data_IF_229134054123
#
_entry.id   IF_229134054123
#
_cell.length_a   1.000
_cell.length_b   1.000
_cell.length_c   1.000
_cell.angle_alpha   90.00
_cell.angle_beta   90.00
_cell.angle_gamma   90.00
#
_symmetry.space_group_name_H-M   'P 1'
#
loop_
_entity.id
_entity.type
_entity.pdbx_description
1 polymer ?
#
# COMPACT_ATOMS: atom_id res chain seq x y z
N UNK A 1 -2.35 0.06 -31.68
CA UNK A 1 -2.51 1.18 -30.42
C UNK A 1 -0.69 1.03 -29.72
N UNK A 2 -0.02 1.42 -29.27
CA UNK A 2 1.34 0.82 -29.10
C UNK A 2 1.36 0.74 -27.62
N UNK A 3 2.30 -0.53 -27.62
CA UNK A 3 2.38 -1.10 -26.15
C UNK A 3 3.05 -0.18 -24.98
N UNK A 4 3.96 0.87 -25.64
CA UNK A 4 4.89 2.19 -25.36
C UNK A 4 3.70 3.16 -24.54
N UNK A 5 2.31 3.22 -24.25
CA UNK A 5 1.33 4.40 -23.61
C UNK A 5 0.91 3.51 -22.55
N UNK A 6 1.02 1.84 -22.02
CA UNK A 6 0.90 1.47 -21.11
C UNK A 6 2.05 0.70 -20.08
N UNK A 7 2.84 0.36 -20.99
CA UNK A 7 4.31 0.48 -20.35
C UNK A 7 4.65 1.84 -19.44
N UNK A 8 4.57 3.10 -20.12
CA UNK A 8 4.86 4.10 -19.27
C UNK A 8 3.88 4.50 -18.09
N UNK A 9 2.91 4.21 -18.64
CA UNK A 9 1.45 4.23 -17.71
C UNK A 9 1.87 3.24 -16.11
N UNK A 10 2.26 1.92 -16.78
CA UNK A 10 2.58 0.66 -15.16
C UNK A 10 4.22 1.59 -14.77
N UNK A 11 5.15 1.76 -15.18
CA UNK A 11 6.47 2.52 -14.85
C UNK A 11 5.80 3.63 -13.91
N UNK A 12 4.76 4.60 -14.39
CA UNK A 12 4.42 5.68 -13.68
C UNK A 12 4.08 5.43 -12.50
N UNK A 13 2.88 3.93 -12.60
CA UNK A 13 2.41 3.82 -11.13
C UNK A 13 3.80 3.12 -10.10
N UNK A 14 4.17 2.22 -10.86
CA UNK A 14 4.98 1.58 -9.65
C UNK A 14 6.21 2.50 -9.21
N UNK A 15 6.06 3.72 -9.66
CA UNK A 15 7.21 4.58 -9.04
C UNK A 15 6.31 5.61 -8.27
N UNK A 16 4.85 5.58 -8.19
CA UNK A 16 4.17 6.34 -7.35
C UNK A 16 3.65 5.47 -6.10
N UNK A 17 4.10 4.07 -6.20
CA UNK A 17 3.44 2.92 -5.03
C UNK A 17 4.94 3.10 -4.21
N UNK A 18 5.64 3.21 -5.00
CA UNK A 18 7.09 3.06 -3.76
C UNK A 18 7.34 3.98 -3.30
N UNK A 19 7.06 5.06 -3.80
CA UNK A 19 6.95 6.65 -2.60
C UNK A 19 5.99 6.60 -2.09
N UNK A 20 4.75 6.01 -1.95
CA UNK A 20 3.54 6.29 -0.87
C UNK A 20 3.84 4.86 -0.40
N UNK A 21 4.63 3.85 -0.26
CA UNK A 21 4.90 3.07 0.88
C UNK A 21 5.67 3.37 1.81
N UNK A 22 6.75 4.29 1.18
CA UNK A 22 7.66 5.37 1.72
C UNK A 22 7.18 6.09 2.18
N UNK A 23 6.10 7.20 2.09
CA UNK A 23 5.58 8.17 2.94
C UNK A 23 4.87 7.50 4.00
N UNK A 24 3.98 6.39 3.91
CA UNK A 24 2.87 5.47 4.91
C UNK A 24 3.90 5.00 5.70
N UNK A 25 4.99 4.41 5.84
CA UNK A 25 5.92 4.26 6.99
C UNK A 25 6.57 5.35 7.46
N UNK A 26 6.83 5.85 7.14
CA UNK A 26 7.68 7.46 7.56
C UNK A 26 6.60 8.17 8.37
N UNK A 27 5.08 8.07 7.83
CA UNK A 27 3.77 8.84 8.32
C UNK A 27 3.38 8.11 9.27
N UNK A 28 3.69 6.93 9.57
CA UNK A 28 3.12 6.20 10.95
C UNK A 28 4.35 5.86 12.35
N UNK A 29 5.61 5.86 11.76
CA UNK A 29 7.34 6.42 12.44
C UNK A 29 6.71 8.13 12.89
N UNK A 30 6.31 8.46 12.28
CA UNK A 30 6.27 10.03 12.85
C UNK A 30 4.96 10.49 13.75
N UNK A 31 3.83 9.93 13.63
CA UNK A 31 2.69 10.16 14.17
C UNK A 31 2.02 8.90 15.40
N UNK A 32 2.79 7.59 15.13
CA UNK A 32 2.64 6.36 16.49
C UNK A 32 3.75 5.72 16.51
N UNK A 33 4.88 6.13 16.14
CA UNK A 33 6.24 6.00 16.98
C UNK A 33 7.15 4.45 16.64
N UNK A 34 5.82 3.89 15.69
CA UNK A 34 6.37 2.67 15.34
C UNK A 34 6.44 2.33 13.44
N UNK A 35 6.72 1.26 13.02
CA UNK A 35 7.31 1.29 11.86
C UNK A 35 6.53 -0.04 11.40
N UNK A 36 5.82 -0.22 10.53
CA UNK A 36 4.72 -1.20 9.68
C UNK A 36 5.94 -1.83 8.31
N UNK A 37 5.29 -2.60 8.43
CA UNK A 37 6.06 -3.99 7.20
C UNK A 37 4.79 -3.20 6.34
N UNK A 38 5.70 -3.69 4.79
CA UNK A 38 4.95 -3.54 3.99
C UNK A 38 4.00 -4.78 3.15
N UNK A 39 4.40 -6.10 4.27
CA UNK A 39 3.00 -6.81 4.21
C UNK A 39 1.49 -6.91 4.54
N UNK A 40 1.79 -5.37 5.71
CA UNK A 40 0.84 -4.94 6.62
C UNK A 40 0.03 -4.28 5.47
N UNK A 41 0.55 -2.92 5.06
CA UNK A 41 -0.39 -1.94 4.13
C UNK A 41 -0.89 -2.39 3.09
N UNK A 42 0.04 -3.87 2.32
CA UNK A 42 -0.52 -4.32 0.90
C UNK A 42 -1.79 -5.37 1.58
N UNK A 43 -2.33 -6.01 2.98
CA UNK A 43 -3.28 -6.75 3.59
C UNK A 43 -4.52 -5.44 3.71
N UNK A 44 -4.37 -4.34 4.23
CA UNK A 44 -4.91 -2.95 4.64
C UNK A 44 -5.26 -2.38 3.14
N UNK A 45 -4.18 -2.38 2.09
CA UNK A 45 -5.01 -1.95 0.80
C UNK A 45 -6.11 -3.18 0.15
N UNK A 46 -5.78 -4.31 0.20
CA UNK A 46 -6.42 -5.39 -0.21
C UNK A 46 -7.80 -5.40 0.52
N UNK A 47 -7.79 -5.06 2.04
CA UNK A 47 -9.31 -5.09 2.41
C UNK A 47 -9.92 -3.73 1.93
N UNK A 48 -9.58 -2.69 1.31
CA UNK A 48 -10.05 -1.64 1.00
C UNK A 48 -10.26 -1.69 -0.52
N UNK A 49 -9.91 -2.77 -1.29
CA UNK A 49 -10.35 -2.84 -2.66
C UNK A 49 -9.29 -2.47 -3.34
N UNK A 50 -8.24 -1.73 -2.92
CA UNK A 50 -7.29 -1.13 -3.97
C UNK A 50 -6.43 -1.77 -4.59
N UNK A 51 -6.27 -1.78 -6.13
CA UNK A 51 -5.72 -2.29 -6.78
C UNK A 51 -4.41 -2.78 -6.71
N UNK A 52 -3.78 -3.49 -5.99
CA UNK A 52 -2.55 -3.78 -5.62
C UNK A 52 -1.86 -4.99 -7.29
N UNK A 53 -0.73 -4.35 -7.75
CA UNK A 53 -0.12 -5.24 -8.58
C UNK A 53 -0.56 -7.03 -8.82
N UNK A 54 -1.27 -7.20 -9.37
CA UNK A 54 -2.12 -9.17 -9.00
C UNK A 54 -0.45 -9.93 -8.91
N UNK A 55 0.01 -10.37 -7.57
CA UNK A 55 1.34 -11.27 -7.41
C UNK A 55 0.31 -12.19 -7.40
N UNK A 56 0.19 -12.98 -8.42
CA UNK A 56 -0.51 -13.87 -9.18
C UNK A 56 0.12 -15.31 -7.52
N UNK A 57 -0.19 -15.38 -6.99
CA UNK A 57 0.27 -16.58 -5.27
C UNK A 57 -0.40 -15.93 -4.11
N UNK A 58 -0.75 -17.38 -3.91
CA UNK A 58 -1.21 -18.04 -2.60
C UNK A 58 -1.59 -17.00 -0.95
N UNK A 59 -3.17 -17.07 -0.98
CA UNK A 59 -4.13 -17.11 0.13
C UNK A 59 -3.14 -17.90 0.90
N UNK A 60 -1.67 -17.66 1.66
CA UNK A 60 -1.51 -18.78 2.45
C UNK A 60 -1.45 -17.62 4.18
N UNK A 61 -2.25 -17.90 4.72
CA UNK A 61 -2.49 -17.39 6.35
C UNK A 61 -1.92 -16.26 6.42
N UNK A 62 -1.87 -15.18 6.51
CA UNK A 62 -1.67 -13.89 6.55
C UNK A 62 -1.82 -13.77 8.05
N UNK A 63 -1.15 -13.72 9.39
CA UNK A 63 -1.01 -13.15 10.14
C UNK A 63 -1.22 -11.53 10.35
N UNK A 64 -2.76 -11.05 10.68
CA UNK A 64 -3.23 -10.37 10.35
C UNK A 64 -2.36 -8.40 11.27
N UNK A 65 -2.08 -8.03 10.69
CA UNK A 65 -1.61 -6.70 12.13
C UNK A 65 -2.29 -7.19 12.99
N UNK A 66 -2.03 -6.37 14.09
CA UNK A 66 -2.37 -5.98 15.35
C UNK A 66 -3.70 -4.31 14.84
N UNK A 67 -4.47 -4.61 15.17
CA UNK A 67 -5.84 -3.64 14.94
C UNK A 67 -4.98 -2.04 14.69
N UNK A 68 -4.19 -1.58 15.86
CA UNK A 68 -3.71 -0.47 15.96
C UNK A 68 -2.59 0.06 14.95
N UNK A 69 -2.09 -1.49 13.95
CA UNK A 69 -0.95 -0.87 12.63
C UNK A 69 -1.89 -0.77 11.64
N UNK A 70 -3.32 -1.44 11.42
CA UNK A 70 -4.11 -1.26 10.59
C UNK A 70 -4.94 -0.37 10.49
N UNK A 71 -4.79 0.55 11.70
CA UNK A 71 -5.69 1.76 11.99
C UNK A 71 -4.74 2.43 11.60
N UNK A 72 -3.22 2.73 11.93
CA UNK A 72 -2.43 3.55 11.48
C UNK A 72 -2.12 3.70 10.15
N UNK A 73 -1.88 2.28 9.40
CA UNK A 73 -2.02 1.94 7.81
C UNK A 73 -3.09 2.77 7.15
N UNK A 74 -4.45 2.35 7.59
CA UNK A 74 -5.78 3.30 7.01
C UNK A 74 -5.73 4.73 7.27
N UNK A 75 -5.25 4.89 8.19
CA UNK A 75 -5.25 6.62 8.60
C UNK A 75 -4.40 7.18 7.38
N UNK A 76 -3.10 6.57 7.43
CA UNK A 76 -1.49 6.84 6.00
C UNK A 76 -2.34 6.23 4.52
N UNK A 77 -3.04 5.56 4.28
CA UNK A 77 -3.73 5.30 3.09
C UNK A 77 -4.58 6.14 2.72
N UNK A 78 -5.61 6.48 3.58
CA UNK A 78 -6.91 7.98 3.93
C UNK A 78 -5.60 9.04 3.37
N UNK A 79 -4.90 9.68 4.18
CA UNK A 79 -3.88 10.74 3.78
C UNK A 79 -3.45 10.97 2.28
N UNK A 80 -2.87 9.81 2.07
CA UNK A 80 -2.13 9.71 0.37
C UNK A 80 -2.60 8.96 -0.63
N UNK A 81 -3.47 8.54 -0.36
CA UNK A 81 -4.01 7.95 -1.42
C UNK A 81 -5.81 8.46 -2.15
N UNK A 82 -6.25 9.65 -0.79
CA UNK A 82 -6.81 10.50 -1.30
C UNK A 82 -8.15 9.91 -1.64
N UNK A 83 -8.42 8.34 -0.79
CA UNK A 83 -9.74 7.74 -0.96
C UNK A 83 -11.08 8.92 -0.76
N UNK A 84 -12.21 9.39 -1.79
CA UNK A 84 -12.76 10.00 -1.65
C UNK A 84 -13.98 9.06 -1.84
#
# INVERSE_FOLDING_TARGET
MPLDHIAKRAETYKLKERVVYKMIKEYIEAKYGFKVHTAYISEVRRSLGLPMYDAPNAVEELKHPTAEKAEAIKDALRHFENIS
#
